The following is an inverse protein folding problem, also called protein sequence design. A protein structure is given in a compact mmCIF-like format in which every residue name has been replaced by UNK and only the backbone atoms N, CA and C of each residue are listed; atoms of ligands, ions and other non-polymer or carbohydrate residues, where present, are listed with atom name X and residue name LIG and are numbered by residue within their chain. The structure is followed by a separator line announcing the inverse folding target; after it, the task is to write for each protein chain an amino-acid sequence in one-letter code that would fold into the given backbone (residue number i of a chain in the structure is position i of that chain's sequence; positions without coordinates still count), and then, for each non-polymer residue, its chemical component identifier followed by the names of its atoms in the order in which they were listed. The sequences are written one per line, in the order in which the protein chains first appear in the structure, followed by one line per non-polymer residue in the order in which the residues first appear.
data_IF_634671849616
#
_entry.id   IF_634671849616
#
_cell.length_a   1.000
_cell.length_b   1.000
_cell.length_c   1.000
_cell.angle_alpha   90.00
_cell.angle_beta   90.00
_cell.angle_gamma   90.00
#
_symmetry.space_group_name_H-M   'P 1'
#
loop_
_entity.id
_entity.type
_entity.pdbx_description
1 polymer ?
#
# COMPACT_ATOMS: atom_id res chain seq x y z
N UNK A 1 23.56 14.20 -24.14
CA UNK A 1 22.74 13.11 -25.03
C UNK A 1 22.77 12.23 -25.55
N UNK A 2 23.93 11.96 -25.80
CA UNK A 2 24.40 10.38 -26.42
C UNK A 2 25.18 9.55 -25.35
N UNK A 3 24.92 9.82 -24.22
CA UNK A 3 26.03 9.16 -23.00
C UNK A 3 24.11 8.77 -22.42
N UNK A 4 23.10 9.25 -22.55
CA UNK A 4 22.08 8.93 -21.90
C UNK A 4 21.29 8.08 -22.64
N UNK A 5 21.02 8.33 -24.22
CA UNK A 5 20.90 7.21 -24.97
C UNK A 5 21.70 5.75 -25.06
N UNK A 6 22.88 5.81 -24.79
CA UNK A 6 23.81 4.46 -24.55
C UNK A 6 23.35 3.76 -23.28
N UNK A 7 23.06 4.70 -21.92
CA UNK A 7 22.45 4.12 -20.93
C UNK A 7 20.91 3.21 -21.06
N UNK A 8 20.41 3.80 -21.95
CA UNK A 8 18.93 3.01 -22.27
C UNK A 8 19.10 1.96 -23.35
N UNK A 9 19.84 2.21 -24.00
CA UNK A 9 19.66 0.87 -25.30
C UNK A 9 20.11 -0.24 -24.68
N UNK A 10 20.56 -0.76 -22.95
CA UNK A 10 20.79 -1.98 -22.46
C UNK A 10 19.46 -2.18 -21.86
N UNK A 11 17.89 -3.14 -22.78
CA UNK A 11 16.84 -3.19 -21.79
C UNK A 11 17.29 -3.65 -20.35
N UNK A 12 18.11 -4.84 -20.61
CA UNK A 12 18.09 -5.27 -19.34
C UNK A 12 18.87 -4.73 -17.77
N UNK A 13 19.07 -3.43 -18.16
CA UNK A 13 19.91 -2.28 -17.26
C UNK A 13 18.55 -1.76 -16.92
N UNK A 14 17.40 -1.34 -17.64
CA UNK A 14 16.28 -0.89 -16.87
C UNK A 14 15.45 -1.09 -16.05
N UNK A 15 15.21 -3.21 -15.90
CA UNK A 15 14.69 -3.40 -14.92
C UNK A 15 14.39 -3.01 -13.42
N UNK A 16 15.76 -3.07 -13.24
CA UNK A 16 16.39 -2.44 -11.75
C UNK A 16 16.06 -0.76 -11.64
N UNK A 17 16.30 -0.26 -12.69
CA UNK A 17 15.85 1.35 -12.63
C UNK A 17 14.90 1.97 -13.49
N UNK A 18 14.11 1.27 -13.28
CA UNK A 18 12.39 1.88 -13.54
C UNK A 18 11.70 3.26 -12.98
N UNK A 19 12.42 3.46 -12.31
CA UNK A 19 11.84 5.21 -11.57
C UNK A 19 12.96 5.92 -12.86
N UNK A 20 13.97 5.30 -13.18
CA UNK A 20 14.30 6.27 -14.28
C UNK A 20 13.48 6.68 -15.33
N UNK A 21 12.76 6.15 -15.97
CA UNK A 21 11.64 6.26 -17.06
C UNK A 21 10.38 7.73 -16.25
N UNK A 22 10.92 7.58 -14.98
CA UNK A 22 9.79 8.50 -14.78
C UNK A 22 10.40 9.89 -13.72
N UNK A 23 11.58 10.01 -14.97
CA UNK A 23 12.53 11.46 -14.41
C UNK A 23 11.62 12.94 -14.77
N UNK A 24 10.83 12.51 -16.07
CA UNK A 24 10.02 13.43 -16.42
C UNK A 24 8.79 13.92 -15.43
N UNK A 25 8.26 13.36 -14.86
CA UNK A 25 7.27 13.14 -13.96
C UNK A 25 7.99 14.18 -12.67
N UNK A 26 6.83 14.98 -12.37
CA UNK A 26 7.36 15.81 -10.93
C UNK A 26 7.23 14.87 -10.16
N UNK A 27 6.89 14.10 -10.24
CA UNK A 27 6.64 12.93 -8.59
C UNK A 27 6.92 11.78 -8.98
N UNK A 28 8.69 10.74 -8.93
CA UNK A 28 8.24 9.55 -9.33
C UNK A 28 7.92 8.36 -7.97
N UNK A 29 6.72 7.53 -8.73
CA UNK A 29 6.26 6.94 -8.14
C UNK A 29 7.09 5.46 -8.03
N UNK A 30 6.72 4.53 -7.16
CA UNK A 30 7.52 2.97 -7.12
C UNK A 30 6.19 2.35 -6.55
N UNK A 31 5.65 1.24 -7.20
CA UNK A 31 4.89 0.22 -6.28
C UNK A 31 5.24 -0.63 -5.52
N UNK A 32 4.55 -0.89 -4.44
CA UNK A 32 5.13 -1.67 -3.66
C UNK A 32 4.05 -2.71 -3.09
N UNK A 33 4.53 -4.07 -2.92
CA UNK A 33 3.47 -4.87 -2.67
C UNK A 33 3.31 -5.19 -1.23
N UNK A 34 1.79 -4.78 -0.89
CA UNK A 34 1.60 -4.91 0.61
C UNK A 34 0.58 -5.74 0.94
N UNK A 35 0.61 -6.73 2.26
CA UNK A 35 -0.50 -7.73 2.34
C UNK A 35 -1.92 -7.16 3.03
N UNK A 36 -3.01 -8.12 2.40
CA UNK A 36 -4.65 -7.62 2.69
C UNK A 36 -4.39 -6.78 4.29
N UNK A 37 -5.66 -6.24 4.59
CA UNK A 37 -6.03 -5.91 5.86
C UNK A 37 -4.88 -4.90 6.36
N UNK A 38 -3.94 -4.32 5.16
CA UNK A 38 -2.69 -3.33 5.98
C UNK A 38 -3.48 -2.24 6.20
N UNK A 39 -3.62 -1.56 7.19
CA UNK A 39 -3.86 0.24 7.03
C UNK A 39 -3.13 0.77 6.57
N UNK A 40 -3.77 1.67 5.57
CA UNK A 40 -2.83 3.24 4.91
C UNK A 40 -2.36 3.70 5.77
N UNK A 41 -3.02 4.14 7.39
CA UNK A 41 -2.75 4.92 7.93
C UNK A 41 -1.68 4.75 8.57
N UNK A 42 -1.34 3.02 8.92
CA UNK A 42 -0.30 3.57 9.11
C UNK A 42 0.80 2.94 8.08
N UNK A 43 0.59 2.67 7.04
CA UNK A 43 1.45 2.70 6.07
C UNK A 43 2.02 4.36 5.72
N UNK A 44 0.98 4.89 5.97
CA UNK A 44 1.65 6.47 6.24
C UNK A 44 2.44 6.83 7.01
N UNK A 45 2.42 6.44 8.23
CA UNK A 45 2.83 6.70 9.50
C UNK A 45 4.22 6.19 8.95
N UNK A 46 4.69 5.15 8.34
CA UNK A 46 5.77 4.09 8.35
C UNK A 46 6.36 5.23 7.08
N UNK A 47 5.66 5.72 5.83
CA UNK A 47 6.02 6.80 5.47
C UNK A 47 6.62 7.70 5.78
N UNK A 48 6.57 8.69 6.55
CA UNK A 48 6.16 10.07 7.06
C UNK A 48 5.81 10.67 5.87
N UNK A 49 4.32 10.21 6.08
CA UNK A 49 3.30 11.12 5.20
C UNK A 49 1.88 11.31 5.39
N UNK A 50 1.26 12.71 4.78
CA UNK A 50 0.49 11.93 5.24
C UNK A 50 -0.66 11.32 4.50
N UNK A 51 -1.95 11.46 5.30
CA UNK A 51 -2.94 10.15 4.69
C UNK A 51 -3.42 10.36 3.07
N UNK A 52 -3.96 11.79 3.15
CA UNK A 52 -4.32 12.49 2.33
C UNK A 52 -3.26 12.43 0.92
N UNK A 53 -2.42 12.80 0.90
CA UNK A 53 -1.10 12.74 0.30
C UNK A 53 -0.81 11.29 -0.52
N UNK A 54 -0.92 10.06 0.49
CA UNK A 54 -0.76 8.62 0.30
C UNK A 54 -2.12 8.35 -0.71
N UNK A 55 -2.79 8.83 -0.34
CA UNK A 55 -4.73 8.67 -0.87
C UNK A 55 -4.34 9.19 -2.55
N UNK A 56 -3.91 10.45 -2.56
CA UNK A 56 -3.87 11.35 -4.31
C UNK A 56 -2.53 10.10 -4.83
N UNK A 57 -1.89 9.29 -4.52
CA UNK A 57 -1.17 8.40 -5.29
C UNK A 57 -2.06 7.35 -5.38
N UNK A 58 -3.05 6.90 -4.83
CA UNK A 58 -3.89 5.21 -4.74
C UNK A 58 -5.30 5.99 -4.55
N UNK A 59 -5.70 6.21 -5.15
CA UNK A 59 -7.51 6.20 -5.91
C UNK A 59 -8.08 4.92 -5.88
N UNK A 60 -7.21 4.06 -6.38
CA UNK A 60 -7.79 2.89 -6.56
C UNK A 60 -8.61 2.45 -5.03
N UNK A 61 -7.61 2.86 -3.65
CA UNK A 61 -8.05 2.91 -2.12
C UNK A 61 -9.52 3.96 -1.91
N UNK A 62 -10.63 3.17 -1.79
CA UNK A 62 -11.97 4.16 -1.40
C UNK A 62 -11.47 4.27 0.30
N UNK A 63 -11.21 2.85 1.01
CA UNK A 63 -11.32 2.80 2.46
C UNK A 63 -9.69 3.21 3.15
N UNK A 64 -9.77 3.60 4.16
CA UNK A 64 -8.38 3.78 4.88
C UNK A 64 -7.44 2.18 5.13
N UNK A 65 -7.86 1.25 4.36
CA UNK A 65 -7.72 -0.24 4.82
C UNK A 65 -7.57 -1.06 3.56
N UNK A 66 -6.88 -1.64 3.24
CA UNK A 66 -6.88 -2.27 1.88
C UNK A 66 -7.95 -3.66 2.03
N UNK A 67 -8.24 -4.00 0.62
CA UNK A 67 -9.32 -4.71 0.29
C UNK A 67 -9.46 -5.81 1.19
N UNK A 68 -10.11 -6.64 0.86
CA UNK A 68 -9.68 -8.56 1.43
C UNK A 68 -10.17 -9.47 -0.12
N UNK A 69 -10.56 -8.91 -1.13
CA UNK A 69 -10.44 -9.19 -2.13
C UNK A 69 -9.18 -10.51 -2.42
N UNK A 70 -7.97 -9.83 -2.67
CA UNK A 70 -6.52 -10.05 -3.10
C UNK A 70 -5.73 -10.48 -2.00
N UNK A 71 -4.65 -11.63 -2.09
CA UNK A 71 -3.81 -11.52 -1.05
C UNK A 71 -3.31 -10.42 -1.04
N UNK A 72 -2.49 -9.74 -1.88
CA UNK A 72 -1.67 -8.33 -1.80
C UNK A 72 -1.80 -7.22 -2.86
N UNK A 73 -2.19 -6.17 -2.61
CA UNK A 73 -2.39 -5.08 -3.25
C UNK A 73 -0.93 -3.76 -3.59
N UNK A 74 -0.76 -3.61 -4.61
CA UNK A 74 0.20 -2.86 -5.26
C UNK A 74 0.26 -1.35 -4.42
N UNK A 75 0.80 -0.89 -3.62
CA UNK A 75 0.62 0.44 -3.05
C UNK A 75 1.60 1.40 -3.79
N UNK A 76 1.43 2.70 -4.24
CA UNK A 76 2.69 3.78 -5.09
C UNK A 76 2.56 4.26 -4.03
N UNK A 77 3.82 4.76 -3.70
CA UNK A 77 4.32 5.59 -2.82
C UNK A 77 5.73 6.44 -3.89
N UNK A 78 6.15 7.70 -3.10
CA UNK A 78 7.19 8.56 -3.69
C UNK A 78 8.61 7.25 -3.34
N UNK A 79 9.18 7.66 -4.58
CA UNK A 79 10.44 6.52 -4.38
C UNK A 79 11.21 7.35 -3.35
N UNK A 80 11.80 8.50 -3.31
CA UNK A 80 12.14 8.98 -1.90
C UNK A 80 11.89 8.34 -0.59
N UNK A 81 10.58 7.89 -0.51
CA UNK A 81 10.51 7.61 0.48
C UNK A 81 10.80 5.69 0.86
N UNK A 82 11.14 5.16 0.00
CA UNK A 82 11.45 3.91 -0.72
C UNK A 82 12.33 3.18 0.56
N UNK A 83 13.50 3.73 1.07
CA UNK A 83 14.53 4.18 2.00
C UNK A 83 14.17 3.94 3.00
N UNK A 84 13.71 4.87 3.71
CA UNK A 84 12.81 5.03 4.87
C UNK A 84 12.11 3.95 5.18
N UNK A 85 11.15 3.39 4.23
CA UNK A 85 10.38 2.33 4.14
C UNK A 85 10.67 0.97 4.39
N UNK A 86 11.62 0.65 3.79
CA UNK A 86 12.48 -0.82 3.92
C UNK A 86 13.41 -0.65 5.38
N UNK A 87 14.16 0.41 5.88
CA UNK A 87 14.66 0.47 6.97
C UNK A 87 13.61 0.39 8.20
N UNK A 88 12.43 1.01 8.14
CA UNK A 88 11.48 0.26 8.67
C UNK A 88 10.44 -0.66 8.94
N UNK A 89 10.59 -1.39 8.01
CA UNK A 89 9.89 -2.86 7.52
C UNK A 89 10.89 -4.02 8.09
N UNK A 90 11.98 -3.45 7.95
CA UNK A 90 13.00 -4.43 8.82
C UNK A 90 12.84 -4.49 10.57
N UNK A 91 12.96 -3.28 10.66
CA UNK A 91 12.64 -3.06 12.38
C UNK A 91 11.33 -3.68 12.71
N UNK A 92 10.25 -3.81 12.15
CA UNK A 92 9.11 -4.25 12.11
C UNK A 92 8.89 -5.72 12.50
N UNK A 93 9.42 -6.25 11.29
CA UNK A 93 9.66 -7.58 10.80
C UNK A 93 9.64 -8.70 12.28
N UNK A 94 11.03 -7.47 13.38
CA UNK A 94 11.57 -8.11 14.10
C UNK A 94 11.05 -8.08 14.93
N UNK A 95 9.62 -7.60 15.28
CA UNK A 95 8.64 -7.61 16.27
C UNK A 95 7.31 -7.76 15.61
N UNK A 96 6.81 -8.33 14.93
CA UNK A 96 5.91 -8.62 14.04
C UNK A 96 5.12 -10.31 13.45
N UNK A 97 4.99 -11.35 15.23
CA UNK A 97 4.48 -12.10 15.52
C UNK A 97 3.13 -12.06 15.24
N UNK A 98 1.88 -10.89 15.07
CA UNK A 98 0.84 -10.78 15.53
C UNK A 98 -0.32 -10.91 13.87
N UNK A 99 -0.65 -11.97 13.91
CA UNK A 99 -1.53 -12.32 13.00
C UNK A 99 -2.91 -11.08 12.90
N UNK A 100 -2.88 -10.07 11.93
CA UNK A 100 -3.88 -9.45 12.27
C UNK A 100 -5.70 -9.60 11.78
N UNK A 101 -6.51 -9.95 12.83
CA UNK A 101 -7.74 -9.95 12.84
C UNK A 101 -8.29 -9.24 11.52
N UNK A 102 -9.00 -10.03 10.11
CA UNK A 102 -9.94 -9.32 9.79
C UNK A 102 -10.65 -8.04 10.09
N UNK A 103 -11.14 -6.65 9.73
CA UNK A 103 -11.68 -5.94 10.22
C UNK A 103 -13.03 -5.89 9.91
N UNK A 104 -13.54 -7.30 9.04
CA UNK A 104 -14.24 -7.39 8.31
C UNK A 104 -15.31 -8.34 8.90
N UNK A 105 -16.22 -8.46 9.38
CA UNK A 105 -17.05 -9.75 9.45
C UNK A 105 -18.28 -10.30 8.26
N UNK A 106 -17.96 -11.04 7.82
CA UNK A 106 -19.34 -11.64 6.94
C UNK A 106 -21.03 -12.34 8.02
N UNK A 107 -22.23 -11.45 7.48
CA UNK A 107 -23.38 -11.94 8.98
C UNK A 107 -24.31 -11.86 7.34
N UNK A 108 -24.72 -13.27 7.70
CA UNK A 108 -26.00 -14.00 6.97
C UNK A 108 -26.89 -13.18 7.57
N UNK A 109 -27.86 -12.58 7.52
CA UNK A 109 -29.34 -11.70 8.16
C UNK A 109 -30.56 -12.89 7.97
N UNK A 110 -30.95 -13.50 9.03
CA UNK A 110 -32.22 -14.01 9.24
C UNK A 110 -33.42 -13.38 9.63
N UNK A 111 -34.69 -13.80 8.96
CA UNK A 111 -35.65 -13.47 9.69
C UNK A 111 -35.87 -13.01 10.89
N UNK A 112 -36.74 -11.59 11.09
CA UNK A 112 -37.02 -11.07 12.11
C UNK A 112 -35.53 -10.08 12.55
N UNK A 113 -34.51 -10.21 12.03
CA UNK A 113 -33.16 -9.67 13.02
C UNK A 113 -33.17 -8.27 12.23
N UNK A 114 -33.07 -7.24 12.95
CA UNK A 114 -32.91 -5.98 12.69
C UNK A 114 -31.46 -5.25 12.85
N UNK A 115 -31.22 -4.32 12.24
CA UNK A 115 -29.57 -3.59 12.31
C UNK A 115 -29.02 -3.35 13.96
N UNK A 116 -30.26 -3.28 14.53
CA UNK A 116 -29.57 -2.74 15.74
C UNK A 116 -29.35 -3.86 16.74
N UNK A 117 -30.16 -5.37 16.15
CA UNK A 117 -29.91 -6.81 17.26
C UNK A 117 -29.06 -7.15 16.66
N UNK A 118 -28.09 -6.97 15.22
CA UNK A 118 -27.03 -7.47 14.51
C UNK A 118 -25.65 -6.45 15.23
N UNK A 119 -25.96 -5.26 15.35
CA UNK A 119 -24.65 -4.08 16.02
C UNK A 119 -24.53 -4.89 17.45
N UNK A 120 -25.79 -5.18 17.90
CA UNK A 120 -25.87 -5.71 19.62
C UNK A 120 -24.64 -6.95 19.63
N UNK A 121 -24.63 -7.80 18.42
CA UNK A 121 -23.96 -8.92 18.43
C UNK A 121 -22.60 -8.55 18.18
N UNK A 122 -22.11 -8.01 17.74
CA UNK A 122 -20.83 -7.68 16.99
C UNK A 122 -20.14 -6.66 17.35
N UNK A 123 -20.82 -5.87 18.97
CA UNK A 123 -19.75 -4.58 19.77
C UNK A 123 -18.95 -5.31 20.55
#
# INVERSE_FOLDING_TARGET
ILSLALKFNSLDNLKDKEYLLNRGARVSLVGVPFKRHTSLVQVAKNLNLSLEALKSYNHQFRYNILPSKDPTYTIYIPYEKLALFKQRQLKQNKNAQANPKSPFITHVVLPKETLSSIAKRYQ
#
